data_IF_301664623186
#
_entry.id   IF_301664623186
#
_cell.length_a   1.000
_cell.length_b   1.000
_cell.length_c   1.000
_cell.angle_alpha   90.00
_cell.angle_beta   90.00
_cell.angle_gamma   90.00
#
_symmetry.space_group_name_H-M   'P 1'
#
loop_
_entity.id
_entity.type
_entity.pdbx_description
1 polymer ?
#
# COMPACT_ATOMS: atom_id res chain seq x y z
N UNK A 1 -27.66 -3.68 -14.38
CA UNK A 1 -26.69 -4.54 -14.82
C UNK A 1 -25.92 -4.92 -13.89
N UNK A 2 -26.36 -6.71 -13.72
CA UNK A 2 -25.41 -7.48 -12.18
C UNK A 2 -23.88 -7.14 -12.54
N UNK A 3 -23.16 -6.71 -12.10
CA UNK A 3 -21.64 -6.80 -11.66
C UNK A 3 -21.68 -7.92 -10.90
N UNK A 4 -20.89 -8.73 -11.37
CA UNK A 4 -20.62 -10.39 -11.33
C UNK A 4 -19.68 -10.52 -10.14
N UNK A 5 -18.97 -11.46 -9.25
CA UNK A 5 -18.24 -11.32 -7.89
C UNK A 5 -17.17 -10.63 -8.70
N UNK A 6 -16.22 -9.63 -8.29
CA UNK A 6 -14.44 -8.83 -8.73
C UNK A 6 -13.80 -10.18 -8.80
N UNK A 7 -13.36 -10.06 -10.13
CA UNK A 7 -12.17 -11.21 -9.70
C UNK A 7 -10.73 -10.47 -9.45
N UNK A 8 -10.89 -10.49 -8.04
CA UNK A 8 -9.46 -9.68 -7.44
C UNK A 8 -8.33 -10.59 -7.44
N UNK A 9 -7.85 -11.63 -7.97
CA UNK A 9 -7.39 -12.78 -8.28
C UNK A 9 -6.33 -12.19 -9.49
N UNK A 10 -7.60 -12.19 -10.80
CA UNK A 10 -7.45 -11.59 -11.79
C UNK A 10 -6.42 -9.52 -11.90
N UNK A 11 -7.04 -8.99 -10.99
CA UNK A 11 -6.55 -8.08 -10.34
C UNK A 11 -5.30 -7.86 -10.10
N UNK A 12 -4.90 -8.15 -8.78
CA UNK A 12 -3.57 -7.86 -8.30
C UNK A 12 -2.93 -9.41 -9.28
N UNK A 13 -2.94 -10.19 -10.09
CA UNK A 13 -2.35 -10.62 -11.51
C UNK A 13 -1.76 -9.86 -12.68
N UNK A 14 -2.61 -9.21 -12.62
CA UNK A 14 -1.86 -7.64 -13.96
C UNK A 14 -0.99 -6.70 -13.45
N UNK A 15 -1.23 -6.75 -11.88
CA UNK A 15 -0.45 -5.23 -11.09
C UNK A 15 1.00 -4.76 -11.42
N UNK A 16 1.92 -6.15 -12.04
CA UNK A 16 3.05 -5.93 -12.39
C UNK A 16 2.98 -5.22 -13.40
N UNK A 17 2.02 -5.29 -14.80
CA UNK A 17 2.07 -4.26 -15.80
C UNK A 17 1.46 -2.55 -15.57
N UNK A 18 1.35 -2.69 -14.23
CA UNK A 18 0.80 -0.95 -14.07
C UNK A 18 2.23 -0.24 -14.19
N UNK A 19 2.44 0.94 -14.70
CA UNK A 19 3.16 1.84 -14.55
C UNK A 19 3.72 2.25 -13.82
N UNK A 20 5.16 2.79 -13.08
CA UNK A 20 5.10 3.54 -11.98
C UNK A 20 4.77 5.23 -11.98
N UNK A 21 3.89 5.55 -10.89
CA UNK A 21 4.06 7.01 -10.72
C UNK A 21 5.14 7.81 -10.12
N UNK A 22 5.49 8.50 -11.23
CA UNK A 22 6.87 9.33 -11.28
C UNK A 22 6.75 9.94 -10.03
N UNK A 23 6.10 10.85 -9.48
CA UNK A 23 5.50 11.42 -8.17
C UNK A 23 6.42 10.56 -6.61
N UNK A 24 5.52 9.15 -6.64
CA UNK A 24 6.00 8.46 -5.99
C UNK A 24 6.93 8.47 -5.99
N UNK A 25 7.77 7.47 -7.46
CA UNK A 25 9.14 7.10 -7.26
C UNK A 25 10.22 8.24 -6.63
N UNK A 26 9.92 9.53 -7.34
CA UNK A 26 10.87 10.75 -6.96
C UNK A 26 10.81 11.10 -5.11
N UNK A 27 9.74 10.83 -4.77
CA UNK A 27 9.09 10.90 -3.33
C UNK A 27 9.94 10.17 -2.38
N UNK A 28 9.94 8.92 -2.87
CA UNK A 28 10.52 7.63 -2.50
C UNK A 28 12.12 8.14 -2.60
N UNK A 29 12.86 8.03 -3.54
CA UNK A 29 14.10 8.03 -3.83
C UNK A 29 14.31 9.36 -2.89
N UNK A 30 14.04 10.41 -2.96
CA UNK A 30 14.30 11.96 -2.01
C UNK A 30 14.39 11.41 -0.31
N UNK A 31 13.08 10.57 0.26
CA UNK A 31 13.36 9.81 1.49
C UNK A 31 14.50 9.03 1.51
N UNK A 32 14.33 7.98 0.83
CA UNK A 32 15.49 7.53 1.10
C UNK A 32 17.04 8.17 1.59
N UNK A 33 17.59 9.06 0.94
CA UNK A 33 18.28 10.07 1.45
C UNK A 33 18.53 10.30 3.31
N UNK A 34 17.03 10.38 3.81
CA UNK A 34 17.24 10.55 5.32
C UNK A 34 16.25 9.37 6.22
N UNK A 35 15.98 8.61 5.16
CA UNK A 35 15.41 7.71 5.72
C UNK A 35 15.22 6.20 5.67
N UNK A 36 14.63 5.19 6.62
CA UNK A 36 15.03 3.60 5.85
C UNK A 36 13.54 3.95 5.00
N UNK A 37 13.46 3.28 3.91
CA UNK A 37 11.99 3.00 3.08
C UNK A 37 11.35 1.47 3.55
N UNK A 38 10.39 1.43 3.97
CA UNK A 38 9.32 0.56 4.08
C UNK A 38 8.13 0.56 3.14
N UNK A 39 7.85 -0.24 2.63
CA UNK A 39 7.14 -1.12 1.65
C UNK A 39 5.97 -1.03 2.28
N UNK A 40 4.50 -0.47 2.54
CA UNK A 40 2.98 -1.48 2.88
C UNK A 40 2.06 -1.42 1.91
N UNK A 41 1.80 -2.99 1.70
CA UNK A 41 0.99 -3.24 0.60
C UNK A 41 -0.37 -3.92 0.79
N UNK A 42 -1.49 -3.53 0.40
CA UNK A 42 -2.54 -4.50 0.91
C UNK A 42 -2.49 -5.45 -0.12
N UNK A 43 -1.51 -5.61 -0.91
CA UNK A 43 -1.12 -6.61 -2.28
C UNK A 43 -1.15 -8.19 -1.31
N UNK A 44 -1.64 -9.41 -1.10
CA UNK A 44 -1.96 -10.22 0.01
C UNK A 44 -0.51 -11.22 -1.00
N UNK A 45 -0.20 -11.63 0.39
CA UNK A 45 1.52 -12.32 0.40
C UNK A 45 2.02 -13.46 -0.57
N UNK A 46 0.72 -13.98 -1.39
CA UNK A 46 1.02 -14.98 -2.38
C UNK A 46 1.71 -13.75 -3.80
N UNK A 47 1.14 -12.69 -3.89
CA UNK A 47 1.78 -11.42 -4.81
C UNK A 47 3.37 -10.74 -4.24
N UNK A 48 3.91 -11.72 -3.58
CA UNK A 48 5.79 -11.19 -2.65
C UNK A 48 6.12 -11.00 -3.94
N UNK A 49 6.66 -11.92 -4.13
CA UNK A 49 7.77 -12.00 -5.46
C UNK A 49 7.64 -10.88 -6.73
N UNK A 50 6.60 -11.39 -7.38
CA UNK A 50 5.92 -10.01 -8.58
C UNK A 50 6.06 -8.53 -7.60
N UNK A 51 5.63 -8.17 -6.93
CA UNK A 51 6.02 -7.05 -6.11
C UNK A 51 7.53 -6.47 -5.98
N UNK A 52 8.36 -7.25 -5.72
CA UNK A 52 9.80 -7.01 -5.19
C UNK A 52 9.92 -6.88 -6.60
N UNK A 53 10.20 -7.78 -6.99
CA UNK A 53 10.43 -7.84 -8.79
C UNK A 53 10.12 -6.53 -9.38
N UNK A 54 9.24 -5.87 -9.67
CA UNK A 54 8.12 -4.90 -9.69
C UNK A 54 9.51 -3.89 -9.18
N UNK A 55 9.23 -3.50 -7.45
CA UNK A 55 9.84 -2.13 -7.46
C UNK A 55 11.84 -2.15 -7.39
N UNK A 56 12.21 -3.40 -7.89
CA UNK A 56 13.31 -3.47 -8.32
C UNK A 56 13.35 -2.85 -9.49
N UNK A 57 12.62 -3.03 -10.83
CA UNK A 57 12.50 -2.95 -12.12
C UNK A 57 12.53 -1.48 -11.89
N UNK A 58 11.42 -0.95 -11.33
CA UNK A 58 11.87 0.45 -11.47
C UNK A 58 12.83 1.38 -10.51
N UNK A 59 14.01 0.38 -9.79
CA UNK A 59 14.59 1.42 -9.39
C UNK A 59 14.46 1.89 -8.19
N UNK A 60 13.44 1.51 -7.52
CA UNK A 60 12.98 1.79 -6.14
C UNK A 60 14.14 1.46 -4.92
N UNK A 61 14.48 2.52 -4.14
CA UNK A 61 15.24 2.07 -3.09
C UNK A 61 14.65 0.92 -2.44
N UNK A 62 15.60 -0.27 -2.01
CA UNK A 62 15.64 -1.26 -1.28
C UNK A 62 14.62 -1.26 -0.09
N UNK A 63 14.02 -2.30 0.59
CA UNK A 63 13.49 -2.07 1.60
C UNK A 63 12.39 -3.03 2.18
N UNK A 64 12.03 -3.27 3.73
CA UNK A 64 11.11 -4.59 3.54
C UNK A 64 9.79 -3.63 3.13
N UNK A 65 9.52 -5.38 2.83
CA UNK A 65 8.07 -4.98 2.06
C UNK A 65 6.86 -5.86 2.63
N UNK A 66 6.02 -5.77 3.81
CA UNK A 66 4.78 -5.71 4.54
C UNK A 66 3.58 -5.74 3.76
N UNK A 67 2.92 -7.03 3.85
CA UNK A 67 2.30 -7.27 2.81
C UNK A 67 0.90 -8.05 3.63
N UNK A 68 -0.37 -8.24 3.19
CA UNK A 68 -1.09 -8.72 3.96
C UNK A 68 -1.40 -10.23 3.68
N UNK A 69 -1.42 -10.53 4.51
CA UNK A 69 -1.41 -12.28 4.74
C UNK A 69 -2.69 -12.84 3.97
N UNK A 70 -2.77 -13.85 3.22
CA UNK A 70 -3.54 -14.33 1.97
C UNK A 70 -4.90 -14.70 2.41
N UNK A 71 -4.99 -14.53 3.54
CA UNK A 71 -6.66 -14.92 4.07
C UNK A 71 -6.58 -14.14 5.13
N UNK A 72 -5.98 -12.56 5.29
CA UNK A 72 -6.70 -11.73 6.11
C UNK A 72 -7.19 -10.79 5.64
N UNK A 73 -8.40 -10.83 5.52
CA UNK A 73 -9.39 -10.30 5.52
C UNK A 73 -10.00 -8.56 5.47
N UNK A 74 -9.01 -8.30 6.21
CA UNK A 74 -9.61 -7.24 7.26
C UNK A 74 -9.40 -5.86 6.54
N UNK A 75 -9.84 -4.60 6.79
CA UNK A 75 -9.91 -3.31 5.81
C UNK A 75 -8.81 -3.02 6.00
N UNK A 76 -8.02 -2.37 4.81
CA UNK A 76 -6.72 -2.18 4.88
C UNK A 76 -6.33 -0.90 5.93
N UNK A 77 -6.90 -0.13 6.60
CA UNK A 77 -7.00 0.64 7.59
C UNK A 77 -6.61 0.35 8.41
N UNK A 78 -7.21 -0.83 8.55
CA UNK A 78 -7.23 -1.64 10.25
C UNK A 78 -5.83 -2.16 10.29
N UNK A 79 -5.21 -3.12 8.97
CA UNK A 79 -4.37 -3.78 8.66
C UNK A 79 -2.75 -2.80 8.88
N UNK A 80 -2.77 -1.84 8.00
CA UNK A 80 -1.85 -0.85 7.96
C UNK A 80 -1.68 -0.05 8.89
N UNK A 81 -2.54 0.29 9.68
CA UNK A 81 -2.51 0.78 10.95
C UNK A 81 -2.00 -0.08 11.82
N UNK A 82 -2.23 -1.57 12.28
CA UNK A 82 -1.75 -2.24 12.89
C UNK A 82 -0.12 -2.69 12.86
N UNK A 83 0.23 -2.77 10.97
CA UNK A 83 1.91 -2.77 11.21
C UNK A 83 2.49 -1.20 11.47
N UNK A 84 1.79 -0.21 10.90
CA UNK A 84 2.60 1.25 11.60
C UNK A 84 2.95 1.22 13.09
N UNK A 85 1.70 0.90 14.11
CA UNK A 85 2.03 1.06 15.59
C UNK A 85 3.11 -0.34 16.10
N UNK A 86 3.63 -0.94 14.75
CA UNK A 86 4.28 -2.51 15.44
C UNK A 86 5.92 -1.49 14.51
N UNK A 87 5.97 -0.82 13.75
CA UNK A 87 7.22 0.03 13.12
C UNK A 87 7.38 1.08 14.59
N UNK A 88 6.57 2.00 14.31
CA UNK A 88 6.94 2.80 15.45
C UNK A 88 6.92 2.15 17.65
N UNK A 89 7.13 0.53 17.26
CA UNK A 89 7.26 0.44 18.63
C UNK A 89 8.76 0.79 19.27
N UNK A 90 9.90 0.31 17.82
CA UNK A 90 11.12 0.41 18.12
C UNK A 90 11.55 1.57 17.53
N UNK A 91 10.99 2.40 16.31
CA UNK A 91 11.52 3.16 15.85
C UNK A 91 10.30 4.27 14.78
N UNK A 92 10.99 5.59 15.07
CA UNK A 92 10.07 6.78 14.53
C UNK A 92 9.73 6.23 13.07
N UNK A 93 8.50 6.50 13.09
CA UNK A 93 8.04 6.28 11.18
C UNK A 93 7.63 7.88 11.21
N UNK A 94 8.73 8.47 10.11
CA UNK A 94 8.55 9.92 9.76
C UNK A 94 7.32 10.10 9.14
N UNK A 95 6.80 9.39 8.48
CA UNK A 95 5.58 9.74 7.74
C UNK A 95 5.09 8.43 6.54
N UNK A 96 3.89 8.13 6.98
CA UNK A 96 2.93 7.67 5.59
C UNK A 96 2.66 7.68 4.77
N UNK A 97 3.00 7.37 3.47
CA UNK A 97 2.42 7.87 2.04
C UNK A 97 1.30 6.99 1.56
N UNK A 98 -0.02 7.26 1.59
CA UNK A 98 -0.54 6.77 0.85
C UNK A 98 -1.69 7.38 0.23
N UNK A 99 -2.19 6.64 -1.01
CA UNK A 99 -3.58 7.07 -1.80
C UNK A 99 -4.99 6.70 -1.18
N UNK A 100 -5.26 5.49 -0.35
CA UNK A 100 -6.57 5.73 0.36
C UNK A 100 -6.88 6.37 1.43
N UNK A 101 -7.84 7.18 0.81
CA UNK A 101 -8.65 8.43 1.89
C UNK A 101 -8.48 7.33 3.35
N UNK A 102 -8.82 6.09 3.32
CA UNK A 102 -9.59 5.82 4.72
C UNK A 102 -8.61 5.45 5.40
N UNK A 103 -7.39 5.17 4.84
CA UNK A 103 -5.84 4.80 5.31
C UNK A 103 -5.24 5.66 5.98
N UNK A 104 -5.40 6.68 4.70
CA UNK A 104 -4.90 8.39 5.85
C UNK A 104 -5.63 8.95 6.81
N UNK A 105 -6.87 8.94 7.08
CA UNK A 105 -7.77 9.40 8.36
C UNK A 105 -7.51 8.65 9.20
N UNK A 106 -7.19 7.13 9.30
CA UNK A 106 -7.33 6.40 10.75
C UNK A 106 -5.39 6.40 10.77
N UNK A 107 -4.51 6.53 9.80
CA UNK A 107 -3.52 7.13 10.54
C UNK A 107 -3.06 8.11 10.94
N UNK A 108 -4.02 9.32 10.21
CA UNK A 108 -3.96 10.55 11.03
C UNK A 108 -4.26 10.12 12.64
N UNK A 109 -5.53 9.87 12.89
CA UNK A 109 -5.95 9.42 13.82
C UNK A 109 -5.23 8.51 15.28
N UNK A 110 -4.45 7.69 14.20
CA UNK A 110 -3.61 7.21 15.27
C UNK A 110 -2.14 8.41 15.65
N UNK A 111 -1.83 9.04 15.20
CA UNK A 111 -0.88 9.87 15.58
C UNK A 111 0.39 9.79 14.54
N UNK A 112 -0.07 9.69 12.97
CA UNK A 112 0.84 9.07 12.45
C UNK A 112 1.20 10.86 11.20
N UNK A 113 2.07 11.53 10.94
CA UNK A 113 2.23 11.81 9.93
C UNK A 113 1.89 11.26 8.97
N UNK A 114 0.84 12.02 7.72
CA UNK A 114 0.49 11.55 6.48
C UNK A 114 0.85 12.44 5.08
N UNK A 115 1.29 11.81 4.11
CA UNK A 115 1.54 12.48 2.98
C UNK A 115 0.36 11.21 2.08
N UNK A 116 -0.55 12.34 1.63
CA UNK A 116 -1.60 11.78 0.78
C UNK A 116 -1.60 11.84 -0.53
N UNK A 117 -0.90 10.74 -0.97
CA UNK A 117 -1.14 10.71 -2.05
C UNK A 117 -1.66 10.54 -3.73
N UNK A 118 -2.04 11.99 -3.78
CA UNK A 118 -2.92 12.32 -4.68
C UNK A 118 -2.12 12.73 -6.46
N UNK A 119 -1.25 12.08 -6.66
CA UNK A 119 -0.81 12.18 -8.36
C UNK A 119 -1.22 10.82 -8.83
N UNK A 120 -2.51 9.89 -8.34
CA UNK A 120 -3.21 8.90 -8.93
C UNK A 120 -4.23 9.67 -9.29
N UNK A 121 -5.17 8.73 -10.51
CA UNK A 121 -6.17 9.55 -10.87
C UNK A 121 -6.77 8.46 -9.97
N UNK A 122 -8.18 8.95 -9.92
CA UNK A 122 -9.33 8.22 -8.28
C UNK A 122 -9.24 7.11 -8.92
N UNK A 123 -9.02 5.92 -8.70
CA UNK A 123 -9.94 4.88 -9.28
C UNK A 123 -10.79 3.75 -8.28
N UNK A 124 -12.33 4.18 -8.43
CA UNK A 124 -12.91 4.05 -7.53
C UNK A 124 -13.21 1.99 -6.99
N UNK A 125 -12.46 1.45 -8.09
CA UNK A 125 -11.67 0.24 -8.14
C UNK A 125 -10.72 -0.63 -6.92
N UNK A 126 -10.02 0.68 -7.18
CA UNK A 126 -8.94 0.31 -6.22
C UNK A 126 -9.17 0.57 -4.72
N UNK A 127 -9.83 1.73 -4.45
CA UNK A 127 -10.35 1.60 -3.38
C UNK A 127 -11.39 0.89 -3.00
N UNK A 128 -12.40 0.16 -3.51
CA UNK A 128 -12.83 -0.86 -3.25
C UNK A 128 -12.14 -2.22 -3.03
N UNK A 129 -11.43 -2.48 -3.69
CA UNK A 129 -10.11 -3.88 -3.25
C UNK A 129 -9.36 -3.49 -2.12
N UNK A 130 -9.03 -2.02 -1.90
CA UNK A 130 -8.56 -2.25 -0.34
C UNK A 130 -9.77 -2.12 1.03
N UNK A 131 -11.18 -1.67 0.79
CA UNK A 131 -11.92 -2.04 1.35
C UNK A 131 -12.42 -2.95 1.59
N UNK A 132 -13.03 -3.94 0.72
CA UNK A 132 -14.21 -4.93 0.68
C UNK A 132 -13.89 -6.44 0.55
N UNK A 133 -12.83 -6.77 1.35
CA UNK A 133 -12.17 -7.70 1.87
C UNK A 133 -12.39 -7.47 3.29
N UNK A 134 -13.28 -6.56 3.79
CA UNK A 134 -13.48 -6.29 5.21
C UNK A 134 -14.90 -6.89 5.47
N UNK A 135 -15.76 -7.73 4.73
CA UNK A 135 -16.72 -8.04 4.87
C UNK A 135 -16.80 -9.50 4.03
N UNK A 136 -16.53 -10.42 4.90
CA UNK A 136 -16.80 -11.83 4.58
C UNK A 136 -16.85 -12.54 6.12
#
# INVERSE_FOLDING_TARGET
MERGPKDWRAFFAAAPDDPPLEEGVALCREAAGECEVVYLTGRPERCRRATVDWLAEQGLPAGPVHMRRDRDFRPARVTKVEVLRRLAADRVVRMLVDDDAQVCDAAEAAGFTVVRARWAAPSEVLREAQEEEGRT
#
